data_IF_856762295849
#
_entry.id   IF_856762295849
#
_cell.length_a   1.000
_cell.length_b   1.000
_cell.length_c   1.000
_cell.angle_alpha   90.00
_cell.angle_beta   90.00
_cell.angle_gamma   90.00
#
_symmetry.space_group_name_H-M   'P 1'
#
loop_
_entity.id
_entity.type
_entity.pdbx_description
1 polymer ?
#
# COMPACT_ATOMS: atom_id res chain seq x y z
N UNK A 1 -22.27 -7.13 26.24
CA UNK A 1 -22.59 -6.15 24.50
C UNK A 1 -20.68 -5.16 25.09
N UNK A 2 -19.65 -6.01 24.22
CA UNK A 2 -18.34 -5.43 24.32
C UNK A 2 -18.60 -4.04 23.94
N UNK A 3 -18.31 -2.97 25.04
CA UNK A 3 -18.27 -1.31 24.63
C UNK A 3 -17.60 -1.29 23.00
N UNK A 4 -17.84 -0.73 22.62
CA UNK A 4 -17.83 0.01 21.02
C UNK A 4 -16.11 0.40 20.87
N UNK A 5 -15.43 -0.39 20.41
CA UNK A 5 -14.10 0.26 20.48
C UNK A 5 -13.60 1.00 19.04
N UNK A 6 -13.62 2.38 19.35
CA UNK A 6 -13.69 3.15 17.91
C UNK A 6 -12.46 3.53 17.85
N UNK A 7 -11.84 3.68 16.68
CA UNK A 7 -10.51 4.39 16.28
C UNK A 7 -10.49 5.11 15.16
N UNK A 8 -10.47 6.54 14.88
CA UNK A 8 -10.24 7.33 13.74
C UNK A 8 -9.17 6.99 13.24
N UNK A 9 -9.30 6.87 11.93
CA UNK A 9 -7.48 6.81 10.60
C UNK A 9 -8.12 7.33 9.55
N UNK A 10 -7.45 7.69 8.72
CA UNK A 10 -7.03 8.12 7.71
C UNK A 10 -5.85 7.73 6.57
N UNK A 11 -6.15 8.04 5.31
CA UNK A 11 -5.43 7.11 4.50
C UNK A 11 -5.43 8.60 2.73
N UNK A 12 -4.04 8.50 2.26
CA UNK A 12 -4.00 9.62 1.69
C UNK A 12 -3.92 9.18 0.41
N UNK A 13 -4.05 9.72 -0.55
CA UNK A 13 -3.42 9.86 -2.18
C UNK A 13 -2.94 11.27 -2.24
N UNK A 14 -1.96 11.42 -2.88
CA UNK A 14 -0.74 12.43 -3.44
C UNK A 14 0.19 12.05 -4.92
N UNK A 15 0.47 13.76 -5.13
CA UNK A 15 1.40 13.55 -6.52
C UNK A 15 2.50 13.46 -5.80
N UNK A 16 3.34 12.36 -5.55
CA UNK A 16 5.17 12.54 -5.33
C UNK A 16 5.55 13.04 -6.49
N UNK A 17 6.61 14.20 -6.08
CA UNK A 17 7.61 14.52 -7.01
C UNK A 17 8.94 13.60 -7.25
N UNK A 18 8.88 13.14 -8.29
CA UNK A 18 10.54 12.19 -8.01
C UNK A 18 12.10 12.71 -7.89
N UNK A 19 12.69 12.25 -6.99
CA UNK A 19 14.06 12.02 -6.32
C UNK A 19 13.63 14.03 -5.86
N UNK A 20 12.56 14.19 -5.07
CA UNK A 20 12.23 15.37 -4.02
C UNK A 20 11.92 15.28 -2.99
N UNK A 21 12.86 14.64 -2.21
CA UNK A 21 12.18 13.63 -0.67
C UNK A 21 12.13 15.11 0.12
N UNK A 22 12.55 16.51 -0.39
CA UNK A 22 12.13 17.86 0.70
C UNK A 22 10.67 18.25 0.02
N UNK A 23 10.30 18.35 -1.18
CA UNK A 23 8.65 18.10 -1.25
C UNK A 23 8.33 17.49 -0.87
N UNK A 24 8.74 16.21 -1.08
CA UNK A 24 7.45 15.14 -0.66
C UNK A 24 7.74 14.92 0.77
N UNK A 25 7.95 15.34 1.61
CA UNK A 25 8.04 15.51 3.12
C UNK A 25 7.35 16.87 3.42
N UNK A 26 7.15 17.75 3.15
CA UNK A 26 6.32 19.07 2.93
C UNK A 26 5.03 18.30 2.71
N UNK A 27 4.37 17.83 1.73
CA UNK A 27 3.20 17.26 1.34
C UNK A 27 2.84 16.39 2.83
N UNK A 28 3.72 15.74 3.10
CA UNK A 28 3.43 14.55 4.06
C UNK A 28 2.91 15.07 5.51
N UNK A 29 4.11 16.11 5.92
CA UNK A 29 3.42 16.94 7.20
C UNK A 29 2.44 17.96 7.08
N UNK A 30 2.01 18.43 5.69
CA UNK A 30 0.56 19.22 5.66
C UNK A 30 -0.35 18.52 6.01
N UNK A 31 -0.45 17.16 5.50
CA UNK A 31 -1.64 16.14 5.95
C UNK A 31 -1.50 15.89 7.12
N UNK A 32 -0.42 15.63 7.91
CA UNK A 32 -0.13 15.37 9.24
C UNK A 32 -0.82 16.37 10.20
N UNK A 33 -0.39 17.79 9.26
CA UNK A 33 -1.35 18.97 10.33
C UNK A 33 -2.45 19.15 10.18
N UNK A 34 -3.56 18.97 9.12
CA UNK A 34 -4.58 19.02 8.32
C UNK A 34 -5.13 18.07 9.94
N UNK A 35 -5.14 17.05 10.00
CA UNK A 35 -5.75 15.91 10.90
C UNK A 35 -4.97 16.10 12.40
N UNK A 36 -4.52 16.96 12.79
CA UNK A 36 -3.22 16.75 14.54
C UNK A 36 -4.71 17.53 15.27
N UNK A 37 -5.91 17.85 14.90
CA UNK A 37 -7.04 18.16 15.64
C UNK A 37 -7.98 17.35 15.69
N UNK A 38 -8.08 15.94 14.60
CA UNK A 38 -9.19 15.31 14.85
C UNK A 38 -9.14 13.86 15.14
N UNK A 39 -8.05 13.98 15.98
CA UNK A 39 -7.90 13.04 16.79
C UNK A 39 -7.22 11.66 16.25
N UNK A 40 -6.88 11.53 14.65
CA UNK A 40 -6.78 9.98 14.27
C UNK A 40 -5.51 9.33 14.68
N UNK A 41 -5.69 8.35 14.73
CA UNK A 41 -4.76 7.83 15.52
C UNK A 41 -3.39 6.70 14.42
N UNK A 42 -4.39 6.38 13.26
CA UNK A 42 -3.22 5.71 12.41
C UNK A 42 -3.58 6.52 10.92
N UNK A 43 -2.33 7.04 10.43
CA UNK A 43 -2.11 7.75 8.93
C UNK A 43 -1.37 7.14 7.97
N UNK A 44 -2.34 6.72 7.21
CA UNK A 44 -1.70 6.16 5.77
C UNK A 44 -1.28 7.06 4.94
N UNK A 45 0.14 6.67 3.91
CA UNK A 45 0.47 7.31 2.72
C UNK A 45 1.09 6.32 1.88
N UNK A 46 1.05 6.77 0.91
CA UNK A 46 1.56 5.69 -0.64
C UNK A 46 2.58 5.21 -0.40
N UNK A 47 3.12 3.87 -1.22
CA UNK A 47 4.20 3.09 -0.87
C UNK A 47 5.26 4.42 -2.00
N UNK A 48 6.71 4.10 -1.19
CA UNK A 48 7.89 5.03 -1.79
C UNK A 48 7.64 6.56 -1.84
N UNK A 49 6.55 6.81 -1.28
CA UNK A 49 6.22 8.10 -1.71
C UNK A 49 6.87 9.39 -1.48
N UNK A 50 8.41 9.12 -0.10
CA UNK A 50 9.36 10.22 -0.19
C UNK A 50 10.30 10.16 -1.14
N UNK A 51 10.92 9.21 -1.74
CA UNK A 51 11.60 8.93 -2.58
C UNK A 51 11.40 9.02 -3.78
N UNK A 52 10.18 9.16 -4.83
CA UNK A 52 9.16 8.88 -6.02
C UNK A 52 9.40 7.18 -6.51
N UNK A 53 8.69 7.13 -7.43
CA UNK A 53 8.65 5.77 -7.72
C UNK A 53 8.59 5.52 -8.93
N UNK A 54 7.92 6.00 -10.16
CA UNK A 54 8.18 5.05 -11.50
C UNK A 54 9.19 5.63 -12.16
N UNK A 55 10.02 7.05 -11.75
CA UNK A 55 11.48 6.98 -12.64
C UNK A 55 12.37 6.08 -12.08
N UNK A 56 12.32 5.05 -10.75
CA UNK A 56 13.30 4.33 -10.73
C UNK A 56 13.80 3.09 -11.26
N UNK A 57 13.05 2.82 -12.27
CA UNK A 57 13.14 1.72 -13.59
C UNK A 57 14.18 2.63 -14.30
N UNK A 58 14.08 3.76 -14.58
CA UNK A 58 15.24 4.10 -15.29
C UNK A 58 16.38 4.63 -14.92
N UNK A 59 16.41 4.31 -13.59
CA UNK A 59 17.67 4.46 -12.90
C UNK A 59 18.98 3.97 -13.05
N UNK A 60 20.35 4.10 -13.17
CA UNK A 60 21.47 2.90 -12.64
C UNK A 60 21.58 2.74 -11.30
N UNK A 61 22.29 1.54 -10.85
CA UNK A 61 21.96 0.79 -9.45
C UNK A 61 22.58 1.66 -8.40
N UNK A 62 23.89 2.69 -8.88
CA UNK A 62 24.43 3.51 -8.38
C UNK A 62 23.43 4.91 -7.61
N UNK A 63 22.58 5.36 -8.80
CA UNK A 63 21.60 5.78 -8.58
C UNK A 63 20.42 5.99 -7.43
N UNK A 64 19.70 4.59 -8.03
CA UNK A 64 19.04 4.17 -6.99
C UNK A 64 19.77 4.00 -5.34
N UNK A 65 21.11 3.48 -4.98
CA UNK A 65 21.48 3.42 -4.34
C UNK A 65 21.88 5.08 -3.34
N UNK A 66 21.87 5.79 -4.25
CA UNK A 66 21.80 7.50 -3.76
C UNK A 66 20.84 7.88 -3.15
N UNK A 67 19.45 7.44 -3.38
CA UNK A 67 18.45 7.76 -3.53
C UNK A 67 17.85 6.70 -2.11
N UNK A 68 18.55 5.67 -1.83
CA UNK A 68 18.46 4.99 -0.44
C UNK A 68 18.55 5.99 0.94
N UNK A 69 18.06 5.32 1.71
CA UNK A 69 18.24 5.58 3.42
C UNK A 69 18.53 4.27 4.11
N UNK A 70 19.01 4.33 5.10
CA UNK A 70 19.34 3.39 6.40
C UNK A 70 18.42 4.08 6.88
N UNK A 71 17.39 2.62 7.59
CA UNK A 71 16.17 3.51 7.95
C UNK A 71 16.68 4.36 9.75
N UNK A 72 17.51 3.56 10.50
CA UNK A 72 17.70 4.20 11.78
C UNK A 72 18.42 5.03 11.81
N UNK A 73 19.06 6.03 10.60
CA UNK A 73 19.92 7.15 10.26
C UNK A 73 19.19 8.07 9.33
N UNK A 74 18.14 7.19 8.75
CA UNK A 74 17.26 8.46 8.01
C UNK A 74 16.31 9.69 8.43
N UNK A 75 17.14 10.78 7.98
CA UNK A 75 16.81 11.82 7.87
C UNK A 75 15.22 12.23 7.80
N UNK A 76 14.97 11.30 6.65
CA UNK A 76 13.48 11.41 6.52
C UNK A 76 12.62 10.66 7.27
N UNK A 77 12.83 9.68 7.99
CA UNK A 77 12.20 8.60 9.09
C UNK A 77 12.27 9.81 10.37
N UNK A 78 13.35 10.03 10.43
CA UNK A 78 13.70 10.94 11.79
C UNK A 78 12.54 12.30 11.87
N UNK A 79 12.09 12.93 10.74
CA UNK A 79 11.43 13.74 10.59
C UNK A 79 9.72 13.31 10.92
N UNK A 80 9.67 11.82 10.33
CA UNK A 80 8.24 11.00 10.30
C UNK A 80 8.30 10.82 11.97
N UNK A 81 9.21 10.61 12.32
CA UNK A 81 9.19 10.00 13.83
C UNK A 81 8.65 11.12 15.13
N UNK A 82 9.51 12.65 14.47
CA UNK A 82 9.24 13.26 15.63
C UNK A 82 7.78 14.24 15.39
N UNK A 83 6.96 13.95 13.99
CA UNK A 83 5.54 14.04 14.01
C UNK A 83 5.10 13.07 14.17
N UNK A 84 5.01 12.02 14.87
CA UNK A 84 4.19 11.15 14.93
C UNK A 84 4.09 11.04 16.93
N UNK A 85 5.31 11.37 17.03
CA UNK A 85 5.42 11.74 18.82
C UNK A 85 4.59 13.07 18.95
N UNK A 86 4.99 13.92 18.02
CA UNK A 86 4.11 15.06 18.49
C UNK A 86 2.49 15.41 18.47
N UNK A 87 2.11 14.58 17.34
CA UNK A 87 0.34 14.14 17.23
C UNK A 87 0.09 13.39 17.71
N UNK A 88 0.99 12.07 18.54
CA UNK A 88 0.55 10.56 19.20
C UNK A 88 -0.59 9.96 18.20
N UNK A 89 0.16 9.96 17.34
CA UNK A 89 -0.37 9.25 15.91
C UNK A 89 0.45 7.60 15.36
N UNK A 90 0.22 6.88 14.75
CA UNK A 90 0.87 5.81 13.74
C UNK A 90 0.87 6.22 12.55
N UNK A 91 2.28 6.79 11.95
CA UNK A 91 2.39 7.67 10.74
C UNK A 91 3.30 6.25 9.92
N UNK A 92 2.25 5.99 8.57
CA UNK A 92 2.95 5.03 7.60
C UNK A 92 3.56 5.93 6.12
N UNK A 93 4.51 5.71 6.08
CA UNK A 93 5.56 6.16 4.69
C UNK A 93 6.82 5.33 4.29
N UNK A 94 6.80 5.36 2.84
CA UNK A 94 7.37 4.72 1.84
C UNK A 94 8.51 5.14 1.16
N UNK A 95 10.14 4.46 1.22
CA UNK A 95 10.75 5.25 0.42
C UNK A 95 12.07 4.02 0.07
N UNK A 96 13.06 4.14 -0.63
CA UNK A 96 13.97 2.97 -0.49
C UNK A 96 14.87 2.97 0.37
N UNK A 97 14.99 1.81 1.17
CA UNK A 97 15.96 1.56 2.34
C UNK A 97 16.79 1.13 1.63
N UNK A 98 18.31 1.44 2.79
CA UNK A 98 19.40 1.11 2.01
C UNK A 98 19.85 -0.21 3.98
N UNK A 99 19.69 -1.19 3.64
CA UNK A 99 19.90 -1.92 4.44
C UNK A 99 21.74 -2.14 5.27
N UNK A 100 22.03 -2.63 6.54
CA UNK A 100 22.97 -2.57 6.61
C UNK A 100 24.21 -3.70 6.09
N UNK A 101 23.68 -4.79 5.26
CA UNK A 101 24.24 -5.31 4.44
C UNK A 101 24.54 -4.76 3.02
N UNK A 102 23.72 -3.72 2.84
CA UNK A 102 24.05 -3.09 1.69
C UNK A 102 23.07 -3.08 0.58
N UNK A 103 22.27 -3.86 1.06
CA UNK A 103 21.03 -4.55 0.27
C UNK A 103 19.69 -3.08 -0.18
N UNK A 104 19.11 -3.05 -1.29
CA UNK A 104 18.40 -2.22 -1.21
C UNK A 104 16.83 -2.93 -1.11
N UNK A 105 15.61 -1.96 -0.84
CA UNK A 105 14.28 -2.60 -0.69
C UNK A 105 13.45 -1.42 -0.65
N UNK A 106 12.28 -1.97 -1.78
CA UNK A 106 11.11 -0.83 -1.58
C UNK A 106 10.87 -0.95 0.24
N UNK A 107 10.69 0.02 0.97
CA UNK A 107 10.25 -0.48 2.15
C UNK A 107 9.27 0.89 2.89
N UNK A 108 8.31 0.59 3.70
CA UNK A 108 7.27 1.30 4.37
C UNK A 108 7.57 1.39 5.89
N UNK A 109 7.78 1.88 6.03
CA UNK A 109 7.79 2.36 7.59
C UNK A 109 6.87 2.98 8.07
N UNK A 110 6.25 2.17 9.07
CA UNK A 110 4.96 2.37 10.67
C UNK A 110 5.92 3.22 11.69
N UNK A 111 5.96 4.60 11.84
CA UNK A 111 6.63 5.71 13.35
C UNK A 111 5.38 5.90 13.87
N UNK A 112 5.67 5.15 15.20
CA UNK A 112 4.70 5.14 16.27
C UNK A 112 4.75 6.09 17.22
N UNK A 113 3.63 6.24 18.01
CA UNK A 113 3.57 8.13 19.09
C UNK A 113 4.24 7.56 20.13
N UNK A 114 5.40 6.31 20.56
CA UNK A 114 6.31 6.08 21.22
C UNK A 114 7.75 6.89 20.78
N UNK A 115 7.94 6.75 19.39
CA UNK A 115 9.13 7.34 18.52
C UNK A 115 9.57 5.94 18.56
N UNK A 116 9.26 4.67 18.59
CA UNK A 116 9.32 3.47 18.18
C UNK A 116 9.06 3.22 16.51
N UNK A 117 9.22 2.45 15.97
CA UNK A 117 8.98 2.40 14.44
C UNK A 117 8.86 0.91 13.94
N UNK A 118 7.94 0.38 13.11
CA UNK A 118 8.51 -0.90 12.22
C UNK A 118 8.15 -0.94 11.17
N UNK A 119 9.42 -2.00 10.38
CA UNK A 119 9.77 -1.40 8.75
C UNK A 119 9.36 -2.71 8.32
N UNK A 120 8.50 -2.67 6.73
CA UNK A 120 8.37 -3.82 5.87
C UNK A 120 8.92 -3.71 4.54
N UNK A 121 9.86 -4.41 4.29
CA UNK A 121 9.78 -4.74 3.11
C UNK A 121 9.60 -5.16 1.98
N UNK A 122 8.63 -4.68 0.90
CA UNK A 122 8.24 -5.11 0.21
C UNK A 122 8.63 -6.85 -0.58
N UNK A 123 7.68 -7.74 -0.69
CA UNK A 123 8.03 -9.05 -0.52
C UNK A 123 8.20 -9.35 -1.94
N UNK A 124 7.15 -8.79 -2.97
CA UNK A 124 7.77 -8.90 -4.29
C UNK A 124 7.98 -7.24 -4.97
N UNK A 125 8.84 -7.22 -4.77
CA UNK A 125 9.80 -5.85 -5.59
C UNK A 125 9.98 -6.31 -6.94
N UNK A 126 9.87 -5.17 -7.84
CA UNK A 126 10.46 -5.65 -9.29
C UNK A 126 10.76 -3.99 -9.96
N UNK A 127 10.08 -3.02 -8.95
CA UNK A 127 10.63 -1.48 -9.51
C UNK A 127 12.05 -1.43 -10.23
N UNK A 128 13.06 -2.46 -9.91
CA UNK A 128 14.47 -2.45 -10.46
C UNK A 128 15.01 -3.34 -10.00
N UNK A 129 16.40 -3.72 -10.48
CA UNK A 129 17.07 -5.12 -10.35
C UNK A 129 18.28 -4.77 -9.08
N UNK A 130 17.91 -3.22 -8.96
CA UNK A 130 18.95 -3.41 -7.49
C UNK A 130 18.44 -3.68 -6.35
N UNK A 131 17.06 -3.95 -6.40
CA UNK A 131 15.99 -3.66 -5.30
C UNK A 131 15.77 -4.80 -4.72
N UNK A 132 15.53 -5.36 -3.98
CA UNK A 132 15.84 -7.14 -3.33
C UNK A 132 14.62 -7.36 -2.65
N UNK A 133 13.14 -7.98 -3.01
CA UNK A 133 12.47 -8.93 -1.63
C UNK A 133 12.87 -8.86 -0.57
N UNK A 134 12.00 -8.54 0.21
CA UNK A 134 11.80 -8.47 1.70
C UNK A 134 11.40 -10.28 1.41
N UNK A 135 11.43 -10.60 3.29
CA UNK A 135 11.21 -12.09 3.36
C UNK A 135 10.51 -12.61 4.27
N UNK A 136 9.72 -11.40 4.76
CA UNK A 136 9.08 -11.82 6.49
C UNK A 136 7.92 -10.74 6.14
N UNK A 137 6.72 -11.33 6.82
CA UNK A 137 5.45 -10.15 7.07
C UNK A 137 5.64 -9.54 8.39
N UNK A 138 5.36 -8.18 8.20
CA UNK A 138 4.78 -7.33 9.20
C UNK A 138 4.00 -7.60 9.97
N UNK A 139 3.74 -7.82 11.53
CA UNK A 139 2.27 -7.53 12.11
C UNK A 139 3.09 -6.83 13.59
N UNK A 140 2.17 -5.96 13.89
CA UNK A 140 2.68 -5.44 15.08
C UNK A 140 1.76 -4.81 16.01
N UNK A 141 1.57 -4.57 17.28
CA UNK A 141 0.97 -4.35 18.27
C UNK A 141 0.89 -2.66 18.19
N UNK A 142 -0.40 -1.86 18.42
CA UNK A 142 -0.44 -0.70 18.98
C UNK A 142 -1.07 -0.16 20.05
N UNK A 143 -0.57 0.88 20.87
CA UNK A 143 -1.33 1.40 22.16
C UNK A 143 -2.40 1.57 22.09
N UNK A 144 -3.73 1.31 20.96
CA UNK A 144 -5.08 1.43 20.75
C UNK A 144 -5.80 -0.11 21.08
N UNK A 145 -4.97 -1.06 21.45
CA UNK A 145 -5.23 -2.51 21.47
C UNK A 145 -5.55 -2.91 20.21
N UNK A 146 -5.51 -2.45 18.59
CA UNK A 146 -5.73 -3.46 17.27
C UNK A 146 -4.27 -3.80 17.21
N UNK A 147 -3.86 -5.02 16.60
CA UNK A 147 -2.77 -5.28 15.21
C UNK A 147 -3.10 -4.74 14.30
N UNK A 148 -1.62 -3.97 13.49
CA UNK A 148 -1.71 -3.54 12.34
C UNK A 148 -0.56 -4.37 11.61
N UNK A 149 -0.99 -4.87 10.53
CA UNK A 149 -0.08 -5.33 9.05
C UNK A 149 0.31 -4.39 7.96
N UNK A 150 1.31 -4.63 7.30
CA UNK A 150 1.21 -4.06 6.59
C UNK A 150 1.67 -4.82 4.86
N UNK A 151 1.57 -4.72 3.70
CA UNK A 151 1.86 -5.26 2.58
C UNK A 151 1.59 -4.02 1.52
N UNK A 152 2.64 -4.43 0.60
CA UNK A 152 3.08 -3.12 -0.23
C UNK A 152 2.64 -3.38 -1.69
N UNK A 153 1.83 -2.72 -1.81
CA UNK A 153 1.30 -2.86 -3.42
C UNK A 153 1.20 -4.19 -4.05
N UNK A 154 1.86 -4.81 -4.99
CA UNK A 154 1.63 -6.23 -5.59
C UNK A 154 1.55 -7.12 -4.48
N UNK A 155 2.09 -7.15 -3.26
CA UNK A 155 2.41 -8.21 -2.18
C UNK A 155 0.80 -8.47 -1.80
N UNK A 156 -0.83 -7.33 -2.20
CA UNK A 156 -2.28 -7.12 -2.02
C UNK A 156 -2.55 -7.97 -2.69
N UNK A 157 -2.14 -8.25 -3.85
CA UNK A 157 -2.61 -8.95 -5.12
C UNK A 157 -2.72 -10.47 -4.90
N UNK A 158 -1.72 -10.95 -4.20
CA UNK A 158 -1.37 -12.40 -3.93
C UNK A 158 -2.30 -12.51 -2.39
N UNK A 159 -3.23 -13.61 -2.78
CA UNK A 159 -3.89 -14.23 -1.76
C UNK A 159 -3.52 -14.50 -0.29
N UNK A 160 -2.48 -15.09 -0.58
CA UNK A 160 -1.91 -15.86 0.59
C UNK A 160 -0.92 -14.69 1.41
N UNK A 161 -0.75 -13.74 0.87
CA UNK A 161 -0.33 -12.90 1.80
C UNK A 161 -0.89 -12.24 2.54
N UNK A 162 -2.24 -11.68 2.31
CA UNK A 162 -3.18 -11.20 2.81
C UNK A 162 -3.53 -12.37 4.38
N UNK A 163 -3.87 -13.13 4.06
CA UNK A 163 -3.82 -14.58 4.80
C UNK A 163 -3.21 -14.53 5.81
N UNK A 164 -1.63 -14.46 5.75
CA UNK A 164 -0.88 -14.91 6.32
C UNK A 164 -0.53 -13.71 7.37
N UNK A 165 -0.63 -12.71 6.63
CA UNK A 165 -0.81 -11.58 7.60
C UNK A 165 -1.73 -10.91 8.25
N UNK A 166 -3.28 -11.70 8.04
CA UNK A 166 -4.18 -11.43 9.53
C UNK A 166 -4.21 -12.94 9.98
N UNK A 167 -3.11 -14.43 9.62
CA UNK A 167 -2.78 -15.24 10.44
C UNK A 167 -2.21 -14.79 11.66
N UNK A 168 -0.83 -14.08 11.45
CA UNK A 168 -0.26 -13.39 12.57
C UNK A 168 -0.87 -12.19 13.23
N UNK A 169 -2.01 -11.86 13.43
CA UNK A 169 -3.19 -11.38 13.87
C UNK A 169 -3.63 -10.16 13.32
N UNK A 170 -3.38 -9.90 12.45
CA UNK A 170 -3.76 -7.77 11.87
C UNK A 170 -5.10 -8.08 11.86
N UNK A 171 -5.43 -6.92 12.28
CA UNK A 171 -7.02 -6.52 12.61
C UNK A 171 -6.92 -5.27 11.16
N UNK A 172 -5.58 -4.22 11.15
CA UNK A 172 -5.70 -3.58 10.10
C UNK A 172 -4.77 -3.57 9.45
N UNK A 173 -5.06 -3.25 7.63
CA UNK A 173 -4.12 -3.67 6.83
C UNK A 173 -3.64 -2.30 6.49
N UNK A 174 -2.43 -2.04 6.25
CA UNK A 174 -1.83 -1.07 5.56
C UNK A 174 -1.56 -1.65 4.26
N UNK A 175 -2.26 -0.76 3.06
CA UNK A 175 -1.96 -1.11 1.93
C UNK A 175 -1.07 -0.19 1.00
N UNK A 176 -0.57 0.33 1.17
CA UNK A 176 0.72 1.37 0.67
C UNK A 176 0.31 1.04 -1.19
N UNK A 177 0.16 2.00 -1.88
CA UNK A 177 0.57 1.18 -3.33
C UNK A 177 0.56 2.73 -4.17
N UNK A 178 1.41 2.03 -5.41
CA UNK A 178 1.26 3.30 -6.43
C UNK A 178 0.73 2.65 -7.71
N UNK A 179 -0.39 2.35 -7.90
CA UNK A 179 -1.26 1.65 -8.72
C UNK A 179 -1.29 2.25 -9.94
N UNK A 180 -0.77 2.64 -10.98
CA UNK A 180 -1.54 2.84 -12.43
C UNK A 180 -1.64 2.05 -13.10
N UNK A 181 -2.75 2.39 -14.59
CA UNK A 181 -2.65 1.64 -15.35
C UNK A 181 -1.38 1.63 -16.33
N UNK A 182 -1.38 0.60 -16.46
CA UNK A 182 -0.09 -0.26 -17.33
C UNK A 182 -0.14 -1.04 -18.59
N UNK A 183 0.85 -1.43 -19.71
CA UNK A 183 0.22 -1.35 -20.92
C UNK A 183 -0.08 -3.07 -20.45
N UNK A 184 -0.99 -3.57 -19.63
CA UNK A 184 -1.19 -5.14 -19.72
C UNK A 184 -1.66 -5.93 -20.95
N UNK A 185 -1.19 -6.97 -20.79
CA UNK A 185 -1.47 -7.97 -21.95
C UNK A 185 -2.70 -8.72 -21.71
N UNK A 186 -3.21 -8.56 -20.76
CA UNK A 186 -4.34 -8.91 -20.46
C UNK A 186 -5.14 -8.18 -20.92
N UNK A 187 -6.48 -8.77 -21.71
CA UNK A 187 -7.54 -7.98 -22.53
C UNK A 187 -8.28 -6.86 -21.66
N UNK A 188 -8.54 -7.57 -20.31
CA UNK A 188 -9.34 -7.02 -19.39
C UNK A 188 -8.67 -6.51 -18.09
N UNK A 189 -7.01 -6.13 -18.41
CA UNK A 189 -6.59 -5.60 -17.09
C UNK A 189 -6.53 -4.41 -17.44
N UNK A 190 -5.96 -3.48 -15.91
CA UNK A 190 -5.67 -2.04 -16.17
C UNK A 190 -5.61 -1.62 -17.14
N UNK A 191 -5.66 -0.42 -17.84
CA UNK A 191 -5.57 0.37 -18.94
C UNK A 191 -4.33 1.53 -18.74
N UNK A 192 -3.58 2.21 -19.27
CA UNK A 192 -3.09 3.18 -18.54
C UNK A 192 -3.79 4.25 -19.25
N UNK A 193 -3.99 5.48 -18.12
CA UNK A 193 -4.72 6.82 -18.28
C UNK A 193 -3.72 7.65 -19.06
N UNK A 194 -3.97 8.19 -20.51
CA UNK A 194 -3.18 9.10 -20.94
C UNK A 194 -2.28 10.43 -20.24
N UNK A 195 -1.67 10.57 -20.16
CA UNK A 195 -0.38 11.53 -19.88
C UNK A 195 -1.20 13.20 -20.21
N UNK A 196 -1.79 13.33 -21.35
CA UNK A 196 -2.20 14.47 -22.14
C UNK A 196 -3.37 14.68 -21.58
N UNK A 197 -4.50 13.38 -20.95
CA UNK A 197 -5.49 13.74 -19.91
C UNK A 197 -5.41 14.44 -18.33
N UNK A 198 -4.35 13.53 -18.19
CA UNK A 198 -3.64 14.23 -16.78
C UNK A 198 -3.21 15.49 -16.70
N UNK A 199 -2.77 16.29 -17.64
CA UNK A 199 -2.14 17.08 -18.28
C UNK A 199 -3.44 18.38 -17.82
N UNK A 200 -4.56 17.92 -18.61
CA UNK A 200 -5.93 18.84 -19.31
C UNK A 200 -6.72 18.38 -18.00
N UNK A 201 -6.59 17.83 -17.33
CA UNK A 201 -7.62 17.33 -16.23
C UNK A 201 -9.12 18.40 -15.08
N UNK A 202 -8.35 19.89 -15.54
CA UNK A 202 -9.18 20.74 -14.90
C UNK A 202 -10.27 20.98 -16.18
N UNK A 203 -9.82 21.50 -17.26
CA UNK A 203 -10.81 21.39 -18.64
C UNK A 203 -11.40 20.16 -18.89
N UNK A 204 -11.15 18.95 -18.55
CA UNK A 204 -11.41 17.57 -18.90
C UNK A 204 -11.97 16.81 -17.93
N UNK A 205 -12.47 17.31 -16.65
CA UNK A 205 -12.96 16.70 -15.67
C UNK A 205 -13.73 15.51 -15.41
N UNK A 206 -14.61 15.10 -16.33
CA UNK A 206 -16.08 14.23 -16.14
C UNK A 206 -14.88 13.05 -17.16
N UNK A 207 -14.04 13.54 -17.88
CA UNK A 207 -13.24 12.33 -19.06
C UNK A 207 -12.35 11.49 -18.20
N UNK A 208 -11.43 12.33 -17.08
CA UNK A 208 -10.40 12.30 -16.16
C UNK A 208 -11.02 11.82 -14.91
N UNK A 209 -12.47 12.13 -14.59
CA UNK A 209 -13.27 11.27 -13.42
C UNK A 209 -13.28 9.97 -13.88
N UNK A 210 -14.27 10.02 -15.12
CA UNK A 210 -14.40 8.58 -15.81
C UNK A 210 -13.60 7.80 -16.01
N UNK A 211 -12.13 8.03 -16.33
CA UNK A 211 -10.98 7.66 -16.04
C UNK A 211 -10.10 6.75 -15.11
N UNK A 212 -10.49 7.86 -14.13
CA UNK A 212 -10.07 7.45 -12.96
C UNK A 212 -11.38 6.57 -11.97
N UNK A 213 -12.19 6.55 -12.25
CA UNK A 213 -13.49 5.48 -11.84
C UNK A 213 -13.70 4.22 -12.29
N UNK A 214 -13.28 4.45 -13.85
CA UNK A 214 -12.81 3.40 -14.67
C UNK A 214 -12.29 1.94 -14.80
N UNK A 215 -12.49 1.22 -15.92
CA UNK A 215 -11.43 0.13 -15.75
C UNK A 215 -9.71 0.84 -15.34
N UNK A 216 -9.52 1.70 -16.15
CA UNK A 216 -8.01 2.14 -15.20
C UNK A 216 -7.66 2.99 -14.04
N UNK A 217 -8.68 2.45 -13.02
CA UNK A 217 -8.78 2.97 -11.63
C UNK A 217 -9.54 1.80 -10.72
N UNK A 218 -9.98 2.62 -10.23
CA UNK A 218 -11.63 1.89 -9.52
C UNK A 218 -12.03 0.95 -9.31
N UNK A 219 -12.50 0.56 -10.68
CA UNK A 219 -13.20 -0.78 -11.41
C UNK A 219 -12.23 -1.77 -11.24
N UNK A 220 -11.04 -1.67 -11.12
CA UNK A 220 -9.77 -2.67 -11.02
C UNK A 220 -9.86 -2.84 -9.71
N UNK A 221 -9.90 -1.86 -8.98
CA UNK A 221 -9.50 -2.57 -7.53
C UNK A 221 -10.68 -3.16 -6.78
N UNK A 222 -11.67 -2.58 -7.43
CA UNK A 222 -13.30 -3.61 -7.23
C UNK A 222 -13.15 -5.26 -7.66
N UNK A 223 -12.33 -5.13 -8.42
CA UNK A 223 -12.09 -7.00 -8.76
C UNK A 223 -11.55 -7.73 -7.43
N UNK A 224 -10.74 -6.91 -6.93
CA UNK A 224 -10.02 -8.01 -5.76
C UNK A 224 -9.50 -7.28 -4.25
N UNK A 225 -9.70 -6.19 -4.57
CA UNK A 225 -9.57 -5.16 -2.91
C UNK A 225 -10.37 -5.42 -1.96
N UNK A 226 -11.62 -5.14 -1.98
CA UNK A 226 -12.81 -5.52 -1.11
C UNK A 226 -12.61 -7.22 -0.92
N UNK A 227 -12.45 -8.17 -1.46
CA UNK A 227 -12.31 -9.77 -1.01
C UNK A 227 -11.36 -9.60 -0.08
N UNK A 228 -9.95 -8.92 -0.10
CA UNK A 228 -9.17 -9.00 0.71
C UNK A 228 -9.53 -8.63 2.12
N UNK A 229 -10.36 -7.38 2.39
CA UNK A 229 -10.91 -7.30 3.68
C UNK A 229 -11.69 -8.05 4.12
N UNK A 230 -12.77 -8.48 3.13
CA UNK A 230 -14.20 -9.61 3.16
C UNK A 230 -13.43 -11.13 3.56
N UNK A 231 -12.26 -11.74 2.97
CA UNK A 231 -11.94 -13.10 3.27
C UNK A 231 -11.56 -13.50 4.54
N UNK A 232 -10.80 -12.06 5.17
CA UNK A 232 -9.76 -11.83 6.03
C UNK A 232 -10.21 -11.42 7.30
N UNK A 233 -11.59 -10.68 7.16
CA UNK A 233 -12.19 -9.90 8.27
C UNK A 233 -11.22 -9.13 9.03
N UNK A 234 -10.58 -7.71 8.16
CA UNK A 234 -9.90 -6.87 8.36
C UNK A 234 -10.28 -5.65 7.99
N UNK A 235 -10.01 -4.04 8.67
CA UNK A 235 -9.85 -3.33 8.06
C UNK A 235 -8.84 -2.75 6.92
N UNK A 236 -8.89 -2.57 5.54
CA UNK A 236 -8.09 -1.91 4.79
C UNK A 236 -8.16 -0.69 4.86
N UNK A 237 -6.47 0.61 4.93
CA UNK A 237 -6.28 1.55 4.96
C UNK A 237 -5.64 1.46 3.73
N UNK A 238 -6.27 1.71 1.94
CA UNK A 238 -5.36 1.66 1.05
C UNK A 238 -4.97 3.24 0.58
N UNK A 239 -3.92 3.30 1.15
CA UNK A 239 -3.19 4.93 0.22
C UNK A 239 -2.78 4.19 -1.45
N UNK A 240 -2.77 5.31 -2.06
CA UNK A 240 -2.30 5.19 -3.77
C UNK A 240 -1.56 6.69 -4.10
N UNK A 241 -0.35 6.57 -4.90
CA UNK A 241 -0.06 7.58 -5.85
C UNK A 241 -0.96 8.27 -6.57
N UNK A 242 -0.80 9.64 -6.84
CA UNK A 242 -2.39 9.94 -7.96
C UNK A 242 -1.44 10.90 -8.89
N UNK A 243 -1.77 10.74 -10.15
CA UNK A 243 -0.95 11.75 -11.03
C UNK A 243 0.06 11.44 -11.58
N UNK A 244 0.71 12.38 -13.01
CA UNK A 244 1.61 11.86 -13.44
C UNK A 244 2.92 11.62 -12.29
N UNK A 245 3.83 10.35 -12.89
CA UNK A 245 4.76 9.46 -12.04
C UNK A 245 5.60 9.13 -13.36
N UNK A 246 6.66 10.14 -14.01
CA UNK A 246 7.32 9.88 -15.10
C UNK A 246 6.29 9.61 -16.46
N UNK A 247 6.75 8.39 -17.18
CA UNK A 247 5.38 8.48 -18.17
C UNK A 247 4.20 7.32 -18.04
N UNK A 248 3.59 7.36 -16.57
CA UNK A 248 2.32 6.68 -15.85
C UNK A 248 1.59 8.04 -15.32
N UNK A 249 0.16 7.69 -15.60
CA UNK A 249 -0.46 7.96 -14.24
C UNK A 249 -1.26 7.27 -13.09
N UNK A 250 -0.81 7.86 -12.11
CA UNK A 250 -1.19 7.10 -10.82
C UNK A 250 -2.91 7.47 -10.19
N UNK A 251 -3.43 6.13 -10.60
CA UNK A 251 -4.84 6.65 -10.67
C UNK A 251 -5.43 7.25 -8.69
N UNK A 252 -4.66 7.14 -8.17
CA UNK A 252 -5.33 7.94 -6.64
C UNK A 252 -6.46 6.10 -5.92
N UNK A 253 -7.75 6.77 -5.68
CA UNK A 253 -8.69 6.02 -4.87
C UNK A 253 -8.39 5.41 -3.91
N UNK A 254 -7.53 6.47 -3.13
CA UNK A 254 -7.35 6.31 -1.39
C UNK A 254 -8.78 5.92 -1.06
N UNK A 255 -8.97 4.83 -0.34
CA UNK A 255 -10.11 4.26 0.60
C UNK A 255 -9.84 3.39 1.65
N UNK A 256 -10.94 3.26 2.64
CA UNK A 256 -11.27 2.46 3.60
C UNK A 256 -12.10 1.46 3.73
N UNK A 257 -11.58 0.06 4.10
CA UNK A 257 -12.35 -1.13 3.59
C UNK A 257 -13.19 -1.57 5.23
N UNK A 258 -14.08 -1.98 5.17
CA UNK A 258 -14.65 -2.83 6.62
C UNK A 258 -13.97 -4.40 6.67
N UNK A 259 -14.32 -4.89 7.65
CA UNK A 259 -14.34 -6.35 7.37
C UNK A 259 -15.24 -7.15 6.72
N UNK A 260 -16.02 -6.80 6.01
CA UNK A 260 -16.90 -7.01 5.44
C UNK A 260 -16.82 -6.68 4.09
N UNK A 261 -15.83 -6.12 3.55
CA UNK A 261 -15.23 -5.97 2.18
C UNK A 261 -15.88 -4.25 1.73
N UNK A 262 -16.79 -3.81 2.58
CA UNK A 262 -17.52 -2.34 2.23
C UNK A 262 -16.27 -1.26 2.39
N UNK A 263 -16.67 -0.35 2.07
CA UNK A 263 -16.05 1.00 1.08
C UNK A 263 -16.79 1.49 2.16
N UNK A 264 -16.06 2.06 3.22
CA UNK A 264 -16.81 3.29 4.40
C UNK A 264 -16.38 4.37 3.91
N UNK A 265 -15.02 4.99 3.49
CA UNK A 265 -14.97 6.12 2.38
C UNK A 265 -13.73 6.02 1.70
N UNK A 266 -14.27 6.79 0.71
CA UNK A 266 -13.12 6.32 -0.98
C UNK A 266 -12.92 7.96 -1.32
N UNK A 267 -11.96 8.13 -2.07
CA UNK A 267 -11.98 9.80 -3.11
C UNK A 267 -11.79 8.84 -4.52
N UNK A 268 -11.86 9.67 -5.48
CA UNK A 268 -11.64 9.89 -6.68
C UNK A 268 -11.15 10.94 -7.85
N UNK A 269 -10.95 11.67 -6.52
CA UNK A 269 -10.58 13.26 -7.10
C UNK A 269 -9.21 13.53 -8.02
N UNK A 270 -9.30 13.74 -8.77
CA UNK A 270 -7.91 13.90 -9.53
C UNK A 270 -6.64 14.65 -8.85
N UNK A 271 -6.34 14.96 -7.85
CA UNK A 271 -5.84 15.72 -6.95
C UNK A 271 -5.33 15.20 -5.47
N UNK A 272 -4.33 15.71 -4.36
CA UNK A 272 -4.03 15.23 -3.60
C UNK A 272 -5.29 15.41 -2.45
N UNK A 273 -5.52 14.34 -1.61
CA UNK A 273 -6.77 14.06 -0.89
C UNK A 273 -6.30 13.13 0.29
N UNK A 274 -7.06 12.80 1.22
CA UNK A 274 -7.46 12.48 2.03
C UNK A 274 -8.33 12.16 2.39
N UNK A 275 -8.94 11.00 3.20
CA UNK A 275 -10.46 10.43 3.37
C UNK A 275 -10.19 9.61 5.11
N UNK A 276 -10.82 9.90 5.49
CA UNK A 276 -10.67 9.88 6.90
C UNK A 276 -12.10 8.77 7.17
N UNK A 277 -12.15 7.80 8.14
CA UNK A 277 -13.12 6.89 8.82
C UNK A 277 -12.88 7.16 10.49
N UNK A 278 -14.42 6.37 10.92
CA UNK A 278 -13.97 6.21 12.37
C UNK A 278 -14.39 4.47 12.52
N UNK A 279 -13.29 3.54 12.94
CA UNK A 279 -13.61 1.85 12.76
C UNK A 279 -13.88 1.34 13.70
N UNK A 280 -15.34 0.75 13.53
CA UNK A 280 -15.52 0.29 14.68
C UNK A 280 -14.89 -1.58 15.01
N UNK A 281 -14.52 -1.24 15.85
CA UNK A 281 -13.46 -2.41 15.60
C UNK A 281 -14.36 -4.07 16.17
N UNK A 282 -15.49 -4.16 17.10
CA UNK A 282 -16.20 -5.21 17.34
C UNK A 282 -16.82 -5.65 16.02
N UNK A 283 -16.50 -5.06 15.14
CA UNK A 283 -17.32 -5.98 13.66
C UNK A 283 -15.89 -6.87 13.40
N UNK A 284 -14.66 -6.50 13.55
CA UNK A 284 -13.64 -7.73 13.33
C UNK A 284 -14.32 -9.14 13.89
N UNK A 285 -14.82 -9.50 15.13
CA UNK A 285 -15.13 -10.52 15.51
C UNK A 285 -16.30 -11.50 14.94
N UNK A 286 -16.73 -10.23 14.41
CA UNK A 286 -18.41 -10.72 13.87
C UNK A 286 -18.50 -10.68 12.39
N UNK A 287 -17.12 -11.16 11.70
CA UNK A 287 -16.98 -10.59 10.38
C UNK A 287 -17.13 -11.79 10.16
N UNK A 288 -17.51 -12.27 8.64
CA UNK A 288 -17.78 -13.71 7.73
C UNK A 288 -16.25 -14.40 7.82
N UNK A 289 -15.65 -13.20 7.57
CA UNK A 289 -13.99 -13.66 6.86
C UNK A 289 -13.37 -14.77 8.42
N UNK A 290 -13.39 -13.54 9.49
CA UNK A 290 -13.18 -14.07 10.92
C UNK A 290 -13.74 -15.34 11.18
N UNK A 291 -14.86 -15.67 10.95
CA UNK A 291 -15.92 -17.07 11.32
C UNK A 291 -14.59 -17.94 10.15
N UNK A 292 -14.63 -17.84 8.98
CA UNK A 292 -14.00 -18.70 7.79
C UNK A 292 -12.41 -19.28 8.58
N UNK A 293 -11.70 -18.19 8.80
CA UNK A 293 -10.37 -18.47 9.38
C UNK A 293 -10.81 -19.75 10.36
N UNK A 294 -11.76 -19.37 11.44
CA UNK A 294 -11.49 -20.37 12.63
C UNK A 294 -11.99 -22.19 11.79
N UNK A 295 -12.42 -21.87 10.99
CA UNK A 295 -12.87 -22.92 10.17
C UNK A 295 -11.90 -23.82 8.97
N UNK A 296 -10.73 -22.84 8.95
CA UNK A 296 -9.84 -24.07 8.57
C UNK A 296 -9.35 -25.14 8.40
N UNK A 297 -8.97 -25.91 7.05
CA UNK A 297 -8.15 -26.98 7.48
C UNK A 297 -7.03 -27.05 6.96
N UNK A 298 -5.95 -26.81 7.95
CA UNK A 298 -4.33 -26.54 7.87
C UNK A 298 -3.79 -27.88 6.89
N UNK A 299 -4.23 -28.71 7.49
CA UNK A 299 -3.79 -29.81 6.60
C UNK A 299 -4.09 -30.36 5.22
N UNK A 300 -4.80 -30.07 4.67
CA UNK A 300 -5.48 -29.68 3.75
C UNK A 300 -4.49 -28.82 2.76
N UNK A 301 -3.49 -27.71 3.16
CA UNK A 301 -2.99 -26.66 2.49
C UNK A 301 -1.75 -26.89 2.15
N UNK A 302 -1.35 -27.69 1.98
CA UNK A 302 0.41 -28.13 1.93
C UNK A 302 0.73 -27.81 0.38
N UNK A 303 -0.31 -28.35 -0.76
CA UNK A 303 0.31 -27.70 -1.90
C UNK A 303 0.21 -26.33 -1.56
N UNK A 304 0.07 -25.32 -0.83
CA UNK A 304 0.09 -24.09 -1.01
C UNK A 304 2.14 -23.37 -0.88
N UNK A 305 2.46 -24.46 -0.35
CA UNK A 305 3.78 -24.66 -0.07
C UNK A 305 5.09 -25.54 -0.93
N UNK A 306 3.80 -26.09 -1.57
CA UNK A 306 5.37 -26.79 -2.77
C UNK A 306 5.09 -26.26 -4.18
N UNK A 307 6.20 -26.28 -4.58
CA UNK A 307 6.83 -25.28 -5.63
C UNK A 307 5.85 -26.29 -7.15
N UNK A 308 5.21 -25.62 -7.68
CA UNK A 308 4.78 -25.97 -8.76
C UNK A 308 5.56 -26.25 -10.08
N UNK A 309 6.95 -25.34 -10.26
CA UNK A 309 7.88 -25.21 -11.32
C UNK A 309 7.84 -24.48 -12.25
N UNK A 310 6.79 -23.51 -11.92
CA UNK A 310 6.69 -22.20 -12.83
C UNK A 310 6.49 -21.09 -12.16
N UNK A 311 7.12 -20.71 -10.78
CA UNK A 311 7.06 -19.69 -10.16
C UNK A 311 8.06 -18.58 -10.84
N UNK A 312 7.77 -17.47 -10.60
CA UNK A 312 9.15 -16.94 -11.36
C UNK A 312 9.26 -15.70 -10.03
N UNK A 313 10.32 -15.39 -10.02
CA UNK A 313 10.40 -13.71 -9.36
C UNK A 313 9.75 -12.92 -10.13
N UNK A 314 9.80 -11.46 -8.97
CA UNK A 314 8.32 -10.47 -9.09
C UNK A 314 8.80 -9.59 -10.38
N UNK A 315 10.12 -9.59 -11.13
CA UNK A 315 10.25 -8.49 -12.17
C UNK A 315 10.11 -9.72 -13.34
N UNK A 316 10.52 -10.97 -13.28
CA UNK A 316 10.13 -12.13 -14.32
C UNK A 316 8.50 -11.99 -14.50
N UNK A 317 7.98 -12.10 -13.49
CA UNK A 317 6.60 -12.06 -13.08
C UNK A 317 5.46 -11.03 -14.41
N UNK A 318 6.56 -9.63 -13.93
CA UNK A 318 5.72 -8.48 -14.19
C UNK A 318 6.41 -8.29 -15.63
N UNK A 319 7.34 -8.61 -16.46
CA UNK A 319 7.82 -8.19 -17.60
C UNK A 319 8.20 -9.57 -18.36
N UNK A 320 7.98 -10.25 -18.60
CA UNK A 320 7.63 -11.65 -18.89
C UNK A 320 6.90 -11.76 -20.55
N UNK A 321 7.47 -11.68 -21.47
CA UNK A 321 6.88 -11.72 -22.58
C UNK A 321 5.66 -12.70 -22.50
N UNK A 322 6.45 -14.20 -21.91
CA UNK A 322 5.62 -15.55 -22.38
C UNK A 322 4.53 -15.56 -20.76
N UNK A 323 3.52 -15.95 -21.40
CA UNK A 323 2.54 -16.54 -20.16
C UNK A 323 3.44 -17.82 -19.69
N UNK A 324 3.68 -17.91 -18.28
CA UNK A 324 4.01 -19.21 -18.14
C UNK A 324 2.83 -20.39 -18.20
N UNK A 325 3.06 -21.45 -19.40
CA UNK A 325 1.91 -22.58 -19.40
C UNK A 325 2.28 -23.38 -18.29
N UNK A 326 0.96 -23.15 -17.64
CA UNK A 326 0.70 -24.20 -16.85
C UNK A 326 0.94 -25.58 -17.35
N UNK A 327 1.95 -26.83 -17.08
CA UNK A 327 2.40 -28.21 -17.79
C UNK A 327 0.66 -28.71 -17.29
N UNK A 328 -0.11 -29.31 -18.42
CA UNK A 328 -0.91 -30.22 -17.87
C UNK A 328 -0.47 -31.16 -16.94
N UNK A 329 -1.67 -31.27 -16.40
CA UNK A 329 -1.20 -32.43 -14.72
C UNK A 329 -2.14 -33.80 -15.76
#
# INVERSE_FOLDING_TARGET
MTESQLIKVATVQFQHQANNKQYNLLVIEKFIEQVALQNIKILAFPEMCISGYWHVPKLTAVQVNALAESIENSPSIALVRALAIKYQMLIGVGLIERADDGRLYNAYVACMPDGSFHTHRKLHAFEHPAISSGDCYTVFDTPWGVKVGILICWDNNLVENVRATTLLGADILLAPHQTGGTHSRSPYGMKPIPLELWEQRVERKEEMTAAIRGINGREWLMRWLPARAHDNGLFILFSNGIGADDDEVRTGNAMILDPYGRIINETWEAADMMVCAELDLSLIPLSTGRRWIYGRRPELYTILTERQGYERDAISARFAEDAPVMKNR
#
